data_IF_800933968401
#
_entry.id   IF_800933968401
#
_cell.length_a   1.000
_cell.length_b   1.000
_cell.length_c   1.000
_cell.angle_alpha   90.00
_cell.angle_beta   90.00
_cell.angle_gamma   90.00
#
_symmetry.space_group_name_H-M   'P 1'
#
loop_
_entity.id
_entity.type
_entity.pdbx_description
1 polymer ?
#
# COMPACT_ATOMS: atom_id res chain seq x y z
N UNK A 1 20.25 20.02 19.27
CA UNK A 1 19.86 18.52 18.64
C UNK A 1 20.89 17.51 19.63
N UNK A 2 19.91 16.71 20.02
CA UNK A 2 21.06 15.70 21.10
C UNK A 2 21.34 14.57 20.16
N UNK A 3 22.28 13.53 21.02
CA UNK A 3 23.08 12.21 20.24
C UNK A 3 21.78 11.39 19.37
N UNK A 4 21.24 11.00 20.50
CA UNK A 4 19.71 10.55 20.17
C UNK A 4 19.70 11.00 18.70
N UNK A 5 19.47 11.97 18.13
CA UNK A 5 18.75 12.71 16.45
C UNK A 5 19.91 11.80 15.68
N UNK A 6 20.74 11.87 16.34
CA UNK A 6 21.78 11.59 14.92
C UNK A 6 21.76 9.90 14.50
N UNK A 7 21.65 9.13 15.84
CA UNK A 7 21.11 7.71 15.72
C UNK A 7 20.06 7.62 15.20
N UNK A 8 19.03 8.33 15.96
CA UNK A 8 18.01 7.89 14.95
C UNK A 8 17.93 7.90 13.55
N UNK A 9 18.36 9.48 13.10
CA UNK A 9 18.90 9.03 11.25
C UNK A 9 19.61 8.51 10.98
N UNK A 10 20.37 7.80 11.61
CA UNK A 10 21.35 6.97 10.88
C UNK A 10 20.70 5.23 10.60
N UNK A 11 20.24 4.99 11.58
CA UNK A 11 18.98 4.15 12.09
C UNK A 11 17.95 3.91 10.30
N UNK A 12 17.42 5.18 10.43
CA UNK A 12 15.97 5.17 9.26
C UNK A 12 16.97 5.67 8.12
N UNK A 13 17.92 5.62 7.83
CA UNK A 13 18.63 5.71 6.42
C UNK A 13 19.44 4.36 6.36
N UNK A 14 19.54 3.81 6.78
CA UNK A 14 20.31 2.44 6.43
C UNK A 14 19.13 1.20 6.75
N UNK A 15 17.67 1.60 7.61
CA UNK A 15 16.72 0.94 7.37
C UNK A 15 16.21 1.40 5.70
N UNK A 16 15.83 2.52 5.28
CA UNK A 16 15.59 2.63 4.30
C UNK A 16 16.35 2.21 3.28
N UNK A 17 17.44 2.49 3.06
CA UNK A 17 18.71 1.70 2.07
C UNK A 17 17.88 0.68 1.94
N UNK A 18 18.13 -0.11 2.80
CA UNK A 18 17.86 -1.79 2.99
C UNK A 18 16.96 -2.44 2.07
N UNK A 19 15.52 -1.73 2.44
CA UNK A 19 14.70 -1.87 2.03
C UNK A 19 14.80 -1.25 0.80
N UNK A 20 15.04 -0.07 -0.02
CA UNK A 20 14.72 0.18 -1.26
C UNK A 20 16.11 -0.78 -2.23
N UNK A 21 17.12 -1.47 -1.32
CA UNK A 21 17.72 -2.53 -1.79
C UNK A 21 16.94 -3.87 -2.54
N UNK A 22 15.67 -3.75 -1.63
CA UNK A 22 14.75 -5.24 -2.00
C UNK A 22 15.36 -6.43 -1.66
N UNK A 23 16.80 -6.39 -1.02
CA UNK A 23 17.46 -7.92 -0.85
C UNK A 23 16.95 -8.21 0.65
N UNK A 24 16.46 -7.58 1.30
CA UNK A 24 15.57 -8.38 2.79
C UNK A 24 14.47 -7.75 3.00
N UNK A 25 13.14 -8.42 3.50
CA UNK A 25 12.01 -8.51 3.37
C UNK A 25 11.56 -7.06 4.19
N UNK A 26 11.12 -6.32 3.41
CA UNK A 26 10.89 -4.58 4.62
C UNK A 26 10.54 -4.68 5.77
N UNK A 27 9.04 -5.63 5.98
CA UNK A 27 8.91 -6.37 7.35
C UNK A 27 9.84 -6.22 8.15
N UNK A 28 10.86 -7.14 7.59
CA UNK A 28 12.29 -7.62 9.08
C UNK A 28 12.37 -6.42 9.19
N UNK A 29 13.18 -5.77 8.30
CA UNK A 29 13.93 -4.60 8.29
C UNK A 29 13.31 -3.00 9.80
N UNK A 30 12.00 -3.32 8.98
CA UNK A 30 11.26 -2.49 9.79
C UNK A 30 10.64 -2.83 11.22
N UNK A 31 10.45 -4.06 11.03
CA UNK A 31 10.72 -4.32 13.12
C UNK A 31 12.02 -4.54 13.68
N UNK A 32 13.06 -5.03 13.25
CA UNK A 32 14.19 -5.05 13.63
C UNK A 32 14.85 -3.62 13.58
N UNK A 33 14.73 -2.43 12.85
CA UNK A 33 14.60 -0.59 13.13
C UNK A 33 14.35 -0.40 14.14
N UNK A 34 12.97 -0.79 14.15
CA UNK A 34 11.88 -0.64 15.62
C UNK A 34 12.59 -0.87 16.96
N UNK A 35 12.96 -2.05 17.02
CA UNK A 35 13.33 -3.05 17.83
C UNK A 35 14.64 -2.45 18.37
N UNK A 36 15.89 -1.82 17.44
CA UNK A 36 17.03 -1.68 17.70
C UNK A 36 16.69 -0.13 18.62
N UNK A 37 15.85 1.26 17.79
CA UNK A 37 15.02 2.33 18.54
C UNK A 37 14.77 2.37 19.94
N UNK A 38 13.98 1.27 20.43
CA UNK A 38 13.30 0.68 21.45
C UNK A 38 14.75 0.36 23.12
N UNK A 39 15.48 -0.43 22.10
CA UNK A 39 16.88 -1.03 22.98
C UNK A 39 17.70 0.19 23.06
N UNK A 40 17.94 0.97 22.19
CA UNK A 40 19.09 2.25 22.78
C UNK A 40 18.31 3.13 23.35
N UNK A 41 16.97 3.11 23.54
CA UNK A 41 15.85 3.83 24.71
C UNK A 41 16.00 5.26 24.00
N UNK A 42 15.92 5.23 22.56
CA UNK A 42 15.82 6.26 21.63
C UNK A 42 14.43 7.16 22.21
N UNK A 43 13.29 5.62 21.83
CA UNK A 43 11.88 5.53 22.20
C UNK A 43 11.47 5.09 23.68
N UNK A 44 10.79 5.17 24.31
CA UNK A 44 10.34 4.52 25.24
C UNK A 44 9.13 3.38 24.48
N UNK A 45 8.90 2.21 24.89
CA UNK A 45 7.61 1.20 24.59
C UNK A 45 6.60 1.77 24.59
N UNK A 46 6.61 3.32 25.71
CA UNK A 46 4.66 3.82 25.34
C UNK A 46 4.65 4.92 24.17
N UNK A 47 5.78 5.44 23.79
CA UNK A 47 5.58 6.37 23.50
C UNK A 47 5.34 5.57 21.75
N UNK A 48 6.60 4.59 21.50
CA UNK A 48 6.24 3.94 19.97
C UNK A 48 4.96 3.27 19.97
N UNK A 49 4.13 2.48 20.80
CA UNK A 49 2.64 2.57 20.58
C UNK A 49 1.49 3.16 20.86
N UNK A 50 2.00 4.50 22.21
CA UNK A 50 0.66 5.35 22.31
C UNK A 50 0.67 6.81 21.90
N UNK A 51 2.07 7.05 21.31
CA UNK A 51 2.19 8.18 21.45
C UNK A 51 2.10 8.43 19.26
N UNK A 52 1.05 9.49 19.19
CA UNK A 52 0.37 9.34 17.89
C UNK A 52 1.81 10.29 17.30
N UNK A 53 2.96 10.97 17.57
CA UNK A 53 3.56 11.54 16.92
C UNK A 53 4.73 11.20 16.57
N UNK A 54 5.14 9.61 17.35
CA UNK A 54 6.62 8.64 17.38
C UNK A 54 6.02 7.25 17.06
N UNK A 55 4.82 6.84 17.54
CA UNK A 55 4.34 5.83 17.49
C UNK A 55 3.90 5.05 16.35
N UNK A 56 3.25 4.06 16.35
CA UNK A 56 2.24 3.25 15.11
C UNK A 56 1.04 4.23 15.44
N UNK A 57 0.48 4.69 14.20
CA UNK A 57 -0.80 4.73 13.77
C UNK A 57 -1.60 3.69 14.08
N UNK A 58 -1.92 4.14 14.93
CA UNK A 58 -3.36 2.49 14.83
C UNK A 58 -4.79 2.73 13.51
N UNK A 59 -4.96 3.84 13.36
CA UNK A 59 -6.10 4.48 12.39
C UNK A 59 -5.38 4.07 11.40
N UNK A 60 -4.03 3.51 10.52
CA UNK A 60 -3.50 3.86 9.35
C UNK A 60 -3.70 2.16 9.48
N UNK A 61 -2.90 1.50 10.68
CA UNK A 61 -2.98 0.10 10.30
C UNK A 61 -4.42 -0.42 10.32
N UNK A 62 -5.31 0.02 11.31
CA UNK A 62 -7.07 -0.48 11.43
C UNK A 62 -7.63 -0.54 10.14
N UNK A 63 -7.36 0.83 9.31
CA UNK A 63 -7.83 1.20 8.20
C UNK A 63 -7.32 0.16 7.29
N UNK A 64 -5.63 0.01 6.83
CA UNK A 64 -5.29 -0.89 5.97
C UNK A 64 -5.95 -2.05 5.89
N UNK A 65 -6.00 -3.02 7.01
CA UNK A 65 -6.59 -4.31 7.49
C UNK A 65 -8.07 -4.60 6.99
N UNK A 66 -8.51 -3.57 7.43
CA UNK A 66 -10.05 -3.16 7.08
C UNK A 66 -10.64 -3.38 5.43
N UNK A 67 -9.54 -2.51 4.81
CA UNK A 67 -9.87 -2.41 3.32
C UNK A 67 -9.10 -3.70 2.93
N UNK A 68 -8.19 -4.14 3.23
CA UNK A 68 -7.91 -5.99 2.64
C UNK A 68 -8.36 -7.07 2.93
N UNK A 69 -9.47 -6.68 4.39
CA UNK A 69 -10.12 -7.72 4.38
C UNK A 69 -11.36 -7.67 3.54
N UNK A 70 -12.07 -6.65 3.44
CA UNK A 70 -13.03 -5.73 2.39
C UNK A 70 -12.89 -6.82 1.07
N UNK A 71 -11.40 -6.01 -0.01
CA UNK A 71 -11.17 -6.36 -0.47
C UNK A 71 -11.03 -8.43 -0.88
N UNK A 72 -10.17 -9.00 0.00
CA UNK A 72 -10.01 -10.90 0.12
C UNK A 72 -11.37 -11.11 -0.67
N UNK A 73 -12.40 -10.48 0.73
CA UNK A 73 -13.79 -11.32 0.13
C UNK A 73 -14.75 -10.91 -1.16
N UNK A 74 -14.41 -9.56 -1.32
CA UNK A 74 -14.93 -9.39 -2.85
C UNK A 74 -14.24 -9.56 -3.86
N UNK A 75 -13.19 -10.20 -4.14
CA UNK A 75 -11.86 -10.78 -5.11
C UNK A 75 -13.09 -12.15 -5.99
N UNK A 76 -13.12 -13.04 -4.81
CA UNK A 76 -14.28 -13.86 -5.27
C UNK A 76 -15.13 -13.76 -6.22
N UNK A 77 -15.69 -12.82 -5.65
CA UNK A 77 -17.26 -12.45 -6.49
C UNK A 77 -17.28 -12.45 -8.18
N UNK A 78 -16.09 -11.98 -8.43
CA UNK A 78 -16.19 -11.50 -9.80
C UNK A 78 -16.61 -10.13 -10.29
N UNK A 79 -16.43 -9.22 -9.28
CA UNK A 79 -17.12 -8.07 -9.16
C UNK A 79 -16.00 -7.05 -9.91
N UNK A 80 -15.04 -7.41 -9.54
CA UNK A 80 -14.04 -6.25 -10.24
C UNK A 80 -13.71 -6.25 -11.55
N UNK A 81 -13.80 -7.85 -12.08
CA UNK A 81 -14.17 -8.30 -13.76
C UNK A 81 -14.96 -7.90 -14.77
N UNK A 82 -16.31 -7.83 -13.45
CA UNK A 82 -17.59 -7.29 -14.00
C UNK A 82 -17.66 -5.88 -14.51
N UNK A 83 -17.34 -4.84 -13.81
CA UNK A 83 -17.09 -3.89 -14.27
C UNK A 83 -16.06 -3.36 -14.86
N UNK A 84 -15.06 -3.93 -15.33
CA UNK A 84 -14.05 -4.09 -16.55
C UNK A 84 -14.65 -4.36 -17.67
N UNK A 85 -15.07 -6.12 -17.69
CA UNK A 85 -15.69 -5.82 -19.32
C UNK A 85 -16.72 -5.07 -19.65
N UNK A 86 -17.70 -4.33 -18.49
CA UNK A 86 -18.89 -4.06 -18.77
C UNK A 86 -18.06 -2.17 -19.09
N UNK A 87 -17.40 -1.73 -18.69
CA UNK A 87 -16.42 -0.60 -18.81
C UNK A 87 -15.58 -0.63 -20.43
N UNK A 88 -15.27 -2.24 -20.87
CA UNK A 88 -14.84 -2.14 -22.22
C UNK A 88 -15.84 -1.85 -23.31
N UNK A 89 -16.76 -2.77 -22.83
CA UNK A 89 -17.82 -2.41 -23.75
C UNK A 89 -18.79 -1.66 -23.66
N UNK A 90 -18.48 -0.35 -23.13
CA UNK A 90 -18.93 0.88 -23.49
C UNK A 90 -17.91 1.83 -24.11
N UNK A 91 -16.68 1.65 -24.16
CA UNK A 91 -15.55 1.90 -25.07
C UNK A 91 -16.04 1.80 -26.44
N UNK A 92 -16.60 1.14 -26.82
CA UNK A 92 -17.04 0.28 -28.37
C UNK A 92 -15.79 0.23 -29.27
N UNK A 93 -14.88 -0.22 -28.62
CA UNK A 93 -13.88 -0.76 -29.40
C UNK A 93 -12.67 0.67 -29.98
N UNK A 94 -12.99 1.33 -29.52
CA UNK A 94 -12.15 3.00 -29.45
C UNK A 94 -11.22 2.64 -28.12
N UNK A 95 -9.84 2.34 -28.60
CA UNK A 95 -8.65 2.58 -27.40
C UNK A 95 -8.66 3.66 -26.59
N UNK A 96 -8.59 4.77 -27.19
CA UNK A 96 -8.58 6.12 -26.49
C UNK A 96 -10.00 6.15 -25.23
N UNK A 97 -11.20 5.78 -25.85
CA UNK A 97 -12.02 5.53 -25.01
C UNK A 97 -12.88 4.72 -23.97
N UNK A 98 -11.73 3.89 -24.04
CA UNK A 98 -11.27 2.76 -23.35
C UNK A 98 -10.45 2.95 -21.81
N UNK A 99 -9.68 3.31 -22.47
CA UNK A 99 -8.79 4.21 -21.35
C UNK A 99 -9.37 5.12 -20.67
N UNK A 100 -10.07 6.09 -20.94
CA UNK A 100 -10.83 7.07 -20.48
C UNK A 100 -11.11 6.68 -19.32
N UNK A 101 -12.06 5.53 -19.70
CA UNK A 101 -13.35 4.86 -18.74
C UNK A 101 -12.25 4.26 -17.68
N UNK A 102 -11.27 3.26 -18.30
CA UNK A 102 -10.35 2.88 -16.93
C UNK A 102 -10.07 3.65 -16.09
N UNK A 103 -9.52 5.18 -16.72
CA UNK A 103 -8.59 5.68 -15.60
C UNK A 103 -9.96 6.50 -14.53
N UNK A 104 -11.35 6.86 -15.17
CA UNK A 104 -12.05 6.77 -14.31
C UNK A 104 -12.43 5.79 -13.28
N UNK A 105 -12.89 4.63 -13.70
CA UNK A 105 -13.23 3.29 -13.13
C UNK A 105 -11.91 3.05 -11.82
N UNK A 106 -10.76 3.42 -12.35
CA UNK A 106 -9.38 3.12 -11.17
C UNK A 106 -9.77 4.36 -10.42
N UNK A 107 -9.87 5.49 -10.75
CA UNK A 107 -9.76 6.81 -9.83
C UNK A 107 -11.00 6.90 -9.24
N UNK A 108 -11.59 5.74 -9.18
CA UNK A 108 -13.13 5.40 -8.28
C UNK A 108 -12.80 4.53 -7.10
N UNK A 109 -12.42 3.47 -7.75
CA UNK A 109 -12.19 1.92 -6.96
C UNK A 109 -11.06 2.43 -6.34
N UNK A 110 -9.78 2.98 -6.77
CA UNK A 110 -8.93 3.39 -5.96
C UNK A 110 -9.27 4.07 -4.35
N UNK A 111 -10.30 4.78 -4.41
CA UNK A 111 -10.88 5.35 -2.84
C UNK A 111 -11.42 4.42 -2.45
N UNK A 112 -11.73 3.12 -2.70
CA UNK A 112 -12.03 1.90 -1.98
C UNK A 112 -10.94 0.06 -1.92
N UNK A 113 -10.41 0.60 -3.09
CA UNK A 113 -9.37 -0.46 -2.45
C UNK A 113 -7.78 0.12 -2.56
N UNK A 114 -6.88 -1.36 -2.03
CA UNK A 114 -5.32 -0.37 -1.72
C UNK A 114 -4.93 -0.53 -3.31
N UNK A 115 -3.45 -0.01 -3.33
CA UNK A 115 -3.20 0.89 -5.06
C UNK A 115 -2.53 -0.92 -5.59
N UNK A 116 -2.24 -2.00 -4.67
CA UNK A 116 -1.56 -3.13 -5.33
C UNK A 116 -2.88 -3.95 -6.04
N UNK A 117 -4.23 -4.03 -4.92
CA UNK A 117 -5.37 -4.53 -5.67
C UNK A 117 -5.72 -4.19 -6.75
N UNK A 118 -6.09 -2.38 -6.89
CA UNK A 118 -6.30 -1.96 -8.41
C UNK A 118 -5.68 -2.15 -9.32
N UNK A 119 -4.24 -2.16 -8.93
CA UNK A 119 -3.41 -2.74 -10.00
C UNK A 119 -3.46 -3.89 -10.84
N UNK A 120 -3.71 -5.38 -9.89
CA UNK A 120 -4.30 -6.18 -9.63
C UNK A 120 -4.90 -6.86 -10.74
N UNK A 121 -5.93 -5.92 -10.80
CA UNK A 121 -7.34 -5.96 -11.24
C UNK A 121 -7.51 -5.35 -12.31
N UNK A 122 -6.98 -4.19 -12.64
CA UNK A 122 -7.21 -3.63 -14.17
C UNK A 122 -5.92 -4.09 -15.00
N UNK A 123 -4.71 -4.88 -14.32
CA UNK A 123 -3.75 -4.95 -15.74
C UNK A 123 -4.33 -6.25 -16.65
N UNK A 124 -4.82 -7.20 -15.93
CA UNK A 124 -5.64 -8.04 -16.55
C UNK A 124 -6.12 -8.07 -17.97
N UNK A 125 -7.02 -7.14 -17.30
CA UNK A 125 -8.31 -6.79 -17.90
C UNK A 125 -8.08 -5.69 -19.61
N UNK A 126 -6.82 -4.93 -18.59
CA UNK A 126 -5.90 -4.17 -20.08
C UNK A 126 -5.58 -4.97 -21.14
N UNK A 127 -4.59 -5.63 -20.62
CA UNK A 127 -4.01 -6.78 -21.45
C UNK A 127 -4.95 -7.36 -22.37
N UNK A 128 -6.37 -8.10 -21.96
CA UNK A 128 -7.67 -8.48 -22.79
C UNK A 128 -8.38 -8.02 -23.96
N UNK A 129 -7.91 -6.68 -23.60
CA UNK A 129 -8.08 -5.78 -24.40
C UNK A 129 -7.39 -4.97 -25.52
N UNK A 130 -6.18 -5.26 -25.21
CA UNK A 130 -4.97 -4.92 -26.27
C UNK A 130 -4.88 -5.60 -26.52
N UNK A 131 -5.22 -7.27 -26.23
CA UNK A 131 -4.90 -8.36 -27.83
C UNK A 131 -5.98 -8.45 -28.43
#
# INVERSE_FOLDING_TARGET
>A
MGYSFWIATGIFLIAYAVIVSEKIHKTIVAVFGAGVMLVLKILEQHEAFHVEEFGIDWNVIFLLISMMVIINLMRPTGVFEYVAIKSAKWGKGEPFRIMAIFAIVTAVLSALLDNVTTVLLIVPVTILIAD
#
